data_IF_998213757401
#
_entry.id   IF_998213757401
#
_cell.length_a   1.000
_cell.length_b   1.000
_cell.length_c   1.000
_cell.angle_alpha   90.00
_cell.angle_beta   90.00
_cell.angle_gamma   90.00
#
_symmetry.space_group_name_H-M   'P 1'
#
loop_
_entity.id
_entity.type
_entity.pdbx_description
1 polymer ?
#
# COMPACT_ATOMS: atom_id res chain seq x y z
N UNK A 1 22.45 -16.61 -1.71
CA UNK A 1 21.29 -16.07 -1.84
C UNK A 1 20.40 -17.55 -2.17
N UNK A 2 19.25 -17.52 -1.49
CA UNK A 2 18.04 -18.38 -1.29
C UNK A 2 17.21 -18.30 -3.10
N UNK A 3 17.05 -19.59 -3.60
CA UNK A 3 16.48 -19.46 -4.49
C UNK A 3 14.46 -19.28 -4.39
N UNK A 4 14.36 -19.19 -3.01
CA UNK A 4 13.18 -18.87 -2.84
C UNK A 4 12.59 -17.17 -3.20
N UNK A 5 13.93 -16.57 -2.92
CA UNK A 5 13.76 -15.03 -3.13
C UNK A 5 13.53 -14.42 -4.74
N UNK A 6 14.12 -15.44 -5.66
CA UNK A 6 14.27 -15.27 -6.91
C UNK A 6 13.02 -15.75 -7.11
N UNK A 7 12.52 -16.67 -6.85
CA UNK A 7 11.09 -17.37 -7.13
C UNK A 7 10.07 -16.44 -7.00
N UNK A 8 10.40 -16.16 -5.41
CA UNK A 8 9.02 -14.75 -5.33
C UNK A 8 9.16 -13.85 -6.21
N UNK A 9 10.26 -12.99 -6.22
CA UNK A 9 10.24 -12.03 -7.26
C UNK A 9 10.47 -11.83 -8.58
N UNK A 10 10.17 -13.11 -8.71
CA UNK A 10 9.68 -13.94 -10.57
C UNK A 10 8.44 -14.18 -10.42
N UNK A 11 7.62 -14.19 -9.56
CA UNK A 11 6.04 -14.30 -9.35
C UNK A 11 5.62 -13.30 -9.15
N UNK A 12 6.26 -12.11 -8.40
CA UNK A 12 5.71 -10.86 -8.36
C UNK A 12 5.75 -10.14 -10.15
N UNK A 13 6.96 -10.48 -10.51
CA UNK A 13 7.01 -9.63 -12.17
C UNK A 13 6.04 -10.30 -13.17
N UNK A 14 5.80 -11.50 -12.56
CA UNK A 14 4.39 -12.09 -13.99
C UNK A 14 3.09 -11.61 -13.16
N UNK A 15 3.02 -11.56 -12.24
CA UNK A 15 2.02 -10.60 -12.08
C UNK A 15 1.94 -8.91 -12.55
N UNK A 16 2.65 -8.14 -12.65
CA UNK A 16 2.80 -7.42 -12.77
C UNK A 16 3.05 -7.11 -14.21
N UNK A 17 3.39 -7.72 -14.94
CA UNK A 17 3.30 -7.69 -16.47
C UNK A 17 1.98 -7.90 -16.79
N UNK A 18 1.00 -8.71 -16.17
CA UNK A 18 -0.51 -8.86 -16.19
C UNK A 18 -1.06 -7.24 -16.18
N UNK A 19 -0.41 -5.97 -15.32
CA UNK A 19 -1.11 -4.71 -15.35
C UNK A 19 -0.36 -4.21 -16.70
N UNK A 20 0.79 -4.58 -17.97
CA UNK A 20 0.77 -3.55 -18.90
C UNK A 20 -0.43 -3.70 -20.06
N UNK A 21 -0.50 -2.65 -20.88
CA UNK A 21 -1.42 -2.54 -22.17
C UNK A 21 -1.15 -4.06 -22.95
N UNK A 22 -2.19 -4.42 -23.19
CA UNK A 22 -2.53 -6.18 -23.83
C UNK A 22 -1.44 -6.23 -25.07
N UNK A 23 -0.65 -5.46 -25.17
CA UNK A 23 0.11 -5.42 -26.40
C UNK A 23 1.30 -6.02 -26.12
N UNK A 24 2.01 -5.15 -24.99
CA UNK A 24 3.29 -5.38 -24.48
C UNK A 24 3.21 -6.75 -23.26
N UNK A 25 2.09 -7.19 -22.92
CA UNK A 25 2.08 -8.27 -22.25
C UNK A 25 2.98 -9.37 -22.31
N UNK A 26 2.17 -10.32 -24.23
CA UNK A 26 2.66 -11.71 -24.62
C UNK A 26 4.47 -11.20 -24.46
N UNK A 27 5.16 -10.23 -25.21
CA UNK A 27 6.58 -9.98 -25.37
C UNK A 27 7.39 -9.59 -23.97
N UNK A 28 6.21 -9.03 -22.92
CA UNK A 28 7.30 -9.03 -21.23
C UNK A 28 7.40 -9.92 -21.11
N UNK A 29 6.24 -11.29 -21.21
CA UNK A 29 6.05 -12.49 -20.16
C UNK A 29 7.21 -13.16 -21.17
N UNK A 30 7.07 -13.57 -22.24
CA UNK A 30 8.24 -14.04 -23.38
C UNK A 30 9.61 -13.72 -22.79
N UNK A 31 10.27 -12.50 -22.82
CA UNK A 31 11.31 -11.84 -21.89
C UNK A 31 11.76 -12.59 -20.72
N UNK A 32 10.79 -12.28 -20.10
CA UNK A 32 10.85 -12.67 -18.48
C UNK A 32 10.83 -14.59 -18.51
N UNK A 33 10.18 -15.32 -19.29
CA UNK A 33 10.75 -16.91 -19.28
C UNK A 33 11.82 -17.11 -19.36
N UNK A 34 12.23 -16.65 -20.53
CA UNK A 34 13.69 -16.77 -21.76
C UNK A 34 14.80 -16.76 -20.61
N UNK A 35 15.01 -15.05 -20.18
CA UNK A 35 16.09 -14.89 -19.42
C UNK A 35 16.37 -15.74 -17.90
N UNK A 36 14.79 -16.02 -17.34
CA UNK A 36 15.07 -16.95 -16.15
C UNK A 36 15.52 -18.40 -16.54
N UNK A 37 15.15 -18.84 -18.23
CA UNK A 37 15.76 -20.37 -18.55
C UNK A 37 17.09 -20.39 -18.87
N UNK A 38 17.84 -19.15 -19.33
CA UNK A 38 18.81 -19.02 -19.63
C UNK A 38 19.95 -19.22 -18.52
N UNK A 39 19.31 -18.80 -17.52
CA UNK A 39 20.22 -18.60 -16.06
C UNK A 39 19.95 -19.61 -15.23
N UNK A 40 19.13 -20.66 -15.58
CA UNK A 40 18.80 -21.69 -14.79
C UNK A 40 19.68 -22.07 -13.86
N UNK A 41 20.85 -22.46 -14.15
CA UNK A 41 22.35 -23.14 -14.04
C UNK A 41 22.88 -22.61 -13.58
N UNK A 42 23.24 -21.34 -13.31
CA UNK A 42 24.47 -20.19 -12.85
C UNK A 42 24.52 -20.51 -11.21
N UNK A 43 25.58 -20.59 -11.19
CA UNK A 43 26.16 -21.23 -9.36
C UNK A 43 26.88 -20.52 -9.21
N UNK A 44 27.33 -19.21 -10.00
CA UNK A 44 28.50 -18.36 -9.32
C UNK A 44 27.27 -17.38 -8.85
N UNK A 45 27.41 -17.09 -6.76
CA UNK A 45 26.20 -16.29 -5.94
C UNK A 45 26.70 -14.55 -7.01
N UNK A 46 27.73 -14.04 -7.19
CA UNK A 46 27.99 -12.45 -7.39
C UNK A 46 26.75 -12.53 -8.91
N UNK A 47 27.13 -13.75 -9.58
CA UNK A 47 26.14 -13.32 -10.62
C UNK A 47 24.34 -13.52 -10.45
N UNK A 48 24.14 -14.01 -9.45
CA UNK A 48 22.88 -14.43 -9.33
C UNK A 48 22.31 -13.16 -8.57
N UNK A 49 23.30 -12.77 -7.54
CA UNK A 49 23.23 -11.46 -7.25
C UNK A 49 22.65 -10.16 -8.44
N UNK A 50 23.72 -10.17 -8.96
CA UNK A 50 23.17 -8.88 -10.19
C UNK A 50 22.42 -9.37 -10.86
N UNK A 51 22.12 -10.40 -11.58
CA UNK A 51 20.86 -10.71 -11.97
C UNK A 51 19.22 -10.64 -10.98
N UNK A 52 19.51 -10.55 -9.50
CA UNK A 52 18.39 -10.69 -9.06
C UNK A 52 18.04 -8.87 -9.07
N UNK A 53 19.19 -8.00 -9.12
CA UNK A 53 19.33 -6.30 -9.25
C UNK A 53 18.26 -6.08 -10.19
N UNK A 54 18.65 -6.98 -11.35
CA UNK A 54 18.02 -6.94 -12.96
C UNK A 54 16.40 -6.37 -12.62
N UNK A 55 16.10 -7.61 -12.25
CA UNK A 55 15.05 -8.49 -11.80
C UNK A 55 13.86 -7.32 -11.40
N UNK A 56 14.84 -7.05 -9.88
CA UNK A 56 14.14 -6.22 -8.68
C UNK A 56 14.06 -5.35 -9.70
N UNK A 57 14.82 -4.31 -10.37
CA UNK A 57 14.91 -3.21 -11.17
C UNK A 57 13.86 -3.04 -12.36
N UNK A 58 13.52 -4.21 -13.00
CA UNK A 58 12.42 -4.36 -13.91
C UNK A 58 10.93 -4.45 -13.28
N UNK A 59 10.74 -5.12 -11.81
CA UNK A 59 9.52 -4.84 -10.98
C UNK A 59 9.38 -3.63 -10.91
N UNK A 60 10.51 -3.28 -10.17
CA UNK A 60 10.31 -1.42 -9.91
C UNK A 60 9.55 -0.39 -10.99
N UNK A 61 10.31 -0.74 -12.23
CA UNK A 61 10.29 -0.20 -13.40
C UNK A 61 8.30 -0.07 -13.86
N UNK A 62 7.96 -1.62 -13.28
CA UNK A 62 6.50 -1.83 -14.05
C UNK A 62 5.74 -1.19 -12.93
N UNK A 63 6.57 -1.17 -12.09
CA UNK A 63 5.36 -0.73 -10.74
C UNK A 63 5.01 0.76 -10.97
N UNK A 64 6.46 1.51 -11.50
CA UNK A 64 6.02 3.14 -12.02
C UNK A 64 5.45 3.35 -12.81
N UNK A 65 5.46 2.47 -14.45
CA UNK A 65 4.94 2.77 -15.09
C UNK A 65 2.78 2.58 -15.05
N UNK A 66 2.71 1.38 -14.22
CA UNK A 66 1.98 0.88 -14.53
C UNK A 66 1.00 1.70 -13.11
N UNK A 67 -0.63 1.59 -13.14
CA UNK A 67 -1.55 2.23 -12.17
C UNK A 67 -1.63 0.64 -11.40
N UNK A 68 -1.36 1.16 -10.22
CA UNK A 68 -2.30 -0.46 -9.29
C UNK A 68 -3.25 -0.38 -9.33
N UNK A 69 -4.07 -1.41 -9.38
CA UNK A 69 -5.48 -1.70 -9.40
C UNK A 69 -6.07 -1.86 -8.50
N UNK A 70 -7.84 -0.82 -8.21
CA UNK A 70 -8.02 -1.10 -6.97
C UNK A 70 -8.86 -2.51 -6.84
N UNK A 71 -8.36 -2.76 -5.63
CA UNK A 71 -8.55 -4.26 -5.61
C UNK A 71 -7.64 -5.71 -5.81
N UNK A 72 -6.48 -5.20 -6.07
CA UNK A 72 -4.95 -6.06 -5.70
C UNK A 72 -4.41 -6.37 -5.26
N UNK A 73 -4.64 -5.79 -3.60
CA UNK A 73 -4.21 -6.44 -2.51
C UNK A 73 -4.45 -7.97 -2.55
N UNK A 74 -4.06 -8.83 -2.67
CA UNK A 74 -4.03 -10.21 -2.11
C UNK A 74 -2.74 -10.20 -1.04
N UNK A 75 -3.65 -9.84 0.46
CA UNK A 75 -2.97 -10.15 1.61
C UNK A 75 -3.39 -9.11 2.50
N UNK A 76 -3.83 -7.89 2.48
CA UNK A 76 -4.13 -6.96 3.15
C UNK A 76 -5.67 -7.03 3.27
N UNK A 77 -6.51 -7.48 3.97
CA UNK A 77 -7.96 -7.23 4.47
C UNK A 77 -7.50 -5.43 4.72
N UNK A 78 -8.61 -4.81 4.41
CA UNK A 78 -8.47 -3.85 5.79
C UNK A 78 -9.42 -4.46 6.33
N UNK A 79 -9.08 -4.44 7.99
CA UNK A 79 -9.67 -5.13 9.57
C UNK A 79 -9.93 -3.65 9.72
N UNK A 80 -11.37 -3.30 9.95
CA UNK A 80 -11.81 -2.38 10.79
C UNK A 80 -12.69 -2.75 12.10
N UNK A 81 -12.65 -2.54 12.75
CA UNK A 81 -13.16 -2.73 14.50
C UNK A 81 -14.29 -2.20 14.13
N UNK A 82 -15.41 -2.95 14.39
CA UNK A 82 -16.72 -2.31 14.46
C UNK A 82 -17.73 -2.63 15.28
N UNK A 83 -18.26 -2.21 16.98
CA UNK A 83 -19.46 -2.34 17.41
C UNK A 83 -18.60 -4.02 18.18
N UNK A 84 -17.23 -3.63 18.01
CA UNK A 84 -16.45 -4.77 19.37
C UNK A 84 -16.15 -5.85 18.73
N UNK A 85 -16.43 -5.59 16.72
CA UNK A 85 -16.03 -7.15 16.34
C UNK A 85 -15.19 -6.68 15.13
N UNK A 86 -14.18 -7.81 14.87
CA UNK A 86 -12.98 -7.48 13.80
C UNK A 86 -13.80 -7.85 12.16
N UNK A 87 -14.36 -6.91 11.39
CA UNK A 87 -14.63 -6.59 10.33
C UNK A 87 -13.54 -6.53 9.18
N UNK A 88 -13.99 -7.34 8.44
CA UNK A 88 -13.09 -7.32 6.59
C UNK A 88 -13.83 -6.18 5.99
N UNK A 89 -13.60 -4.90 5.84
CA UNK A 89 -13.82 -4.00 5.38
C UNK A 89 -13.16 -2.63 5.12
N UNK A 90 -13.33 -1.58 3.72
CA UNK A 90 -12.70 -1.14 3.58
C UNK A 90 -13.12 0.43 4.22
N UNK A 91 -12.53 1.70 4.84
CA UNK A 91 -12.97 2.68 5.42
C UNK A 91 -13.49 3.28 4.91
N UNK A 92 -14.34 3.17 5.04
CA UNK A 92 -15.78 4.51 4.03
C UNK A 92 -15.31 5.75 4.50
N UNK A 93 -14.62 6.79 3.58
CA UNK A 93 -14.40 8.01 4.38
C UNK A 93 -15.32 8.75 4.65
N UNK A 94 -16.79 8.69 4.75
CA UNK A 94 -17.73 9.30 5.48
C UNK A 94 -18.17 9.21 7.17
N UNK A 95 -17.66 8.03 7.54
CA UNK A 95 -17.54 8.04 9.04
C UNK A 95 -16.38 7.54 9.42
N UNK A 96 -15.88 9.27 9.83
CA UNK A 96 -14.85 9.02 10.75
C UNK A 96 -15.24 7.83 11.75
N UNK A 97 -14.16 7.25 11.94
CA UNK A 97 -14.39 5.64 13.13
C UNK A 97 -14.33 6.54 14.36
N UNK A 98 -15.07 6.40 14.77
CA UNK A 98 -15.90 7.17 16.31
C UNK A 98 -16.94 6.19 16.88
N UNK A 99 -16.65 5.19 16.84
CA UNK A 99 -17.92 4.66 17.94
C UNK A 99 -18.20 4.75 18.97
N UNK A 100 -17.75 6.21 19.63
CA UNK A 100 -17.84 6.63 20.84
C UNK A 100 -19.35 7.63 20.69
N UNK A 101 -20.50 7.02 21.68
CA UNK A 101 -21.10 7.94 22.12
C UNK A 101 -20.78 8.83 22.98
N UNK A 102 -19.87 9.79 22.72
CA UNK A 102 -19.05 10.62 23.46
C UNK A 102 -20.06 11.46 24.59
N UNK A 103 -20.15 12.22 25.46
CA UNK A 103 -21.23 13.05 26.17
C UNK A 103 -20.72 14.62 25.73
N UNK A 104 -21.54 15.53 26.29
CA UNK A 104 -21.32 16.71 25.56
C UNK A 104 -20.46 17.26 26.57
N UNK A 105 -20.03 17.13 27.57
CA UNK A 105 -19.26 17.31 28.20
C UNK A 105 -17.78 16.78 27.91
N UNK A 106 -17.46 15.92 27.25
CA UNK A 106 -16.70 15.52 26.67
C UNK A 106 -16.07 16.06 25.53
N UNK A 107 -17.09 16.18 24.57
CA UNK A 107 -16.95 17.07 23.03
C UNK A 107 -16.63 18.42 23.71
N UNK A 108 -17.00 18.85 24.29
CA UNK A 108 -17.01 20.39 25.01
C UNK A 108 -14.92 20.26 25.15
N UNK A 109 -14.86 19.79 26.26
CA UNK A 109 -13.41 19.76 26.70
C UNK A 109 -12.55 19.66 25.35
N UNK A 110 -12.65 18.30 24.56
CA UNK A 110 -11.69 17.82 23.37
C UNK A 110 -11.82 19.18 22.49
N UNK A 111 -12.32 19.96 22.44
CA UNK A 111 -12.96 21.09 21.45
C UNK A 111 -12.16 22.11 22.38
N UNK A 112 -12.05 22.62 23.61
CA UNK A 112 -11.01 23.43 24.13
C UNK A 112 -9.29 23.26 24.05
N UNK A 113 -9.06 21.54 24.41
CA UNK A 113 -8.10 21.36 23.90
C UNK A 113 -7.64 21.33 22.64
N UNK A 114 -8.36 21.74 21.47
CA UNK A 114 -8.10 21.51 19.99
C UNK A 114 -7.90 22.97 20.07
N UNK A 115 -8.63 24.16 20.08
CA UNK A 115 -8.55 25.28 19.92
C UNK A 115 -6.88 25.75 20.67
N UNK A 116 -7.00 25.53 21.97
CA UNK A 116 -5.79 25.83 22.95
C UNK A 116 -4.39 25.39 21.85
N UNK A 117 -4.14 24.04 21.45
CA UNK A 117 -3.19 23.83 20.54
C UNK A 117 -3.59 24.69 19.00
N UNK A 118 -4.24 24.73 19.00
CA UNK A 118 -4.57 25.51 17.51
C UNK A 118 -4.11 27.08 17.30
N UNK A 119 -4.49 27.81 18.45
CA UNK A 119 -3.83 29.15 18.76
C UNK A 119 -2.57 29.44 19.66
N UNK A 120 -1.55 27.96 19.69
CA UNK A 120 -0.80 27.92 20.70
C UNK A 120 -0.80 28.60 22.70
N UNK A 121 -1.88 28.26 22.98
CA UNK A 121 -2.39 28.98 24.20
C UNK A 121 -2.84 30.43 24.34
N UNK A 122 -3.23 31.24 23.17
CA UNK A 122 -3.76 32.48 23.22
C UNK A 122 -5.49 32.14 22.72
N UNK A 123 -5.85 33.38 23.62
CA UNK A 123 -7.39 33.43 23.25
C UNK A 123 -7.68 33.12 21.33
N UNK A 124 -8.54 32.33 21.54
CA UNK A 124 -9.13 32.14 19.86
C UNK A 124 -9.38 33.17 19.49
N UNK A 125 -9.64 34.02 18.42
CA UNK A 125 -10.64 35.11 17.62
C UNK A 125 -11.72 35.31 17.69
N UNK A 126 -12.07 36.38 18.31
CA UNK A 126 -13.75 36.54 17.99
C UNK A 126 -14.69 36.30 17.19
N UNK A 127 -14.34 35.78 15.98
CA UNK A 127 -15.08 35.51 14.69
C UNK A 127 -14.58 33.79 14.60
N UNK A 128 -14.42 32.95 15.76
CA UNK A 128 -14.12 31.59 15.83
C UNK A 128 -15.89 30.84 15.88
N UNK A 129 -16.40 30.58 14.90
CA UNK A 129 -17.55 29.72 14.98
C UNK A 129 -17.64 28.67 15.80
N UNK A 130 -18.20 28.03 16.79
CA UNK A 130 -17.99 26.68 17.47
C UNK A 130 -19.03 25.72 16.15
N UNK A 131 -17.93 24.89 16.21
CA UNK A 131 -18.40 23.36 15.24
C UNK A 131 -20.04 22.61 15.43
N UNK A 132 -20.18 22.75 16.87
CA UNK A 132 -21.42 22.72 17.59
C UNK A 132 -22.44 23.63 18.02
#
# INVERSE_FOLDING_TARGET
MARSVVLSSYRELLRLIRRLPQSQQAPSLHEARSTIRLNLNEQDESKVMDMHKILVGKISFIRMSTRRRINENRGSGIFVLRDGELVEGRAVRDKRVADGKMDMNEAWETHHKLLDRQYFGNPPPKNHRPLF
#
